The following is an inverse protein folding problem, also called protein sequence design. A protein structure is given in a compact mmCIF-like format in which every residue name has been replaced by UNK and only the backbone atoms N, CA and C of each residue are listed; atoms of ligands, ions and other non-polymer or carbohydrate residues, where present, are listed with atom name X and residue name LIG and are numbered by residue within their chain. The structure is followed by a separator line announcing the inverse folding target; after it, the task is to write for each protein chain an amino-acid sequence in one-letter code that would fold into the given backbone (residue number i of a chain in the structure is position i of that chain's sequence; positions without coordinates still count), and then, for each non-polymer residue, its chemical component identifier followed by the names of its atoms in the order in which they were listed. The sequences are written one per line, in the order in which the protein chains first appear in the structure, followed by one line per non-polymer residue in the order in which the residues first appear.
data_IF_759790563877
#
_entry.id   IF_759790563877
#
_cell.length_a   1.000
_cell.length_b   1.000
_cell.length_c   1.000
_cell.angle_alpha   90.00
_cell.angle_beta   90.00
_cell.angle_gamma   90.00
#
_symmetry.space_group_name_H-M   'P 1'
#
loop_
_entity.id
_entity.type
_entity.pdbx_description
1 polymer ?
#
# COMPACT_ATOMS: atom_id res chain seq x y z
N UNK A 1 2.44 9.82 -5.72
CA UNK A 1 1.33 10.58 -5.57
C UNK A 1 1.91 10.74 -4.47
N UNK A 2 1.82 11.85 -3.06
CA UNK A 2 0.97 11.56 -1.86
C UNK A 2 -0.09 11.10 -1.72
N UNK A 3 -1.39 11.95 -2.12
CA UNK A 3 -1.96 11.72 -1.95
C UNK A 3 -2.67 9.92 -1.73
N UNK A 4 -2.18 8.83 -2.65
CA UNK A 4 -2.86 7.53 -2.53
C UNK A 4 -1.39 6.77 -2.34
N UNK A 5 -0.50 7.07 -2.19
CA UNK A 5 0.70 6.30 -2.17
C UNK A 5 1.06 5.38 -3.09
N UNK A 6 -0.15 5.39 -3.97
CA UNK A 6 0.84 4.31 -4.90
C UNK A 6 1.36 4.43 -6.23
N UNK A 7 2.39 3.19 -6.49
CA UNK A 7 3.07 3.56 -8.02
C UNK A 7 2.32 3.70 -9.07
N UNK A 8 2.47 4.19 -9.91
CA UNK A 8 1.57 4.38 -11.22
C UNK A 8 0.68 3.00 -12.10
N UNK A 9 1.95 1.64 -11.71
CA UNK A 9 1.27 0.46 -12.10
C UNK A 9 0.64 0.01 -11.47
N UNK A 10 0.37 0.20 -9.88
CA UNK A 10 -0.14 -0.28 -8.83
C UNK A 10 -1.71 0.62 -9.04
N UNK A 11 -1.42 1.81 -9.01
CA UNK A 11 -3.16 2.51 -9.14
C UNK A 11 -3.78 2.01 -10.46
N UNK A 12 -3.23 2.07 -11.51
CA UNK A 12 -3.72 1.19 -13.08
C UNK A 12 -3.96 -0.45 -12.68
N UNK A 13 -3.16 -1.23 -12.13
CA UNK A 13 -4.01 -1.97 -11.88
C UNK A 13 -5.42 -2.04 -10.83
N UNK A 14 -5.21 -1.13 -9.73
CA UNK A 14 -6.50 -1.01 -9.06
C UNK A 14 -7.44 -0.52 -10.23
N UNK A 15 -7.36 0.37 -10.82
CA UNK A 15 -8.18 1.19 -11.74
C UNK A 15 -8.87 0.22 -12.75
N UNK A 16 -8.16 -0.43 -13.39
CA UNK A 16 -8.24 -2.10 -14.50
C UNK A 16 -9.16 -2.22 -13.93
N UNK A 17 -8.84 -3.39 -12.58
CA UNK A 17 -10.06 -4.23 -11.75
C UNK A 17 -11.43 -3.67 -11.69
N UNK A 18 -11.44 -2.32 -10.96
CA UNK A 18 -12.79 -1.93 -10.97
C UNK A 18 -13.42 -1.44 -12.31
N UNK A 19 -12.77 -1.20 -13.49
CA UNK A 19 -13.32 -1.36 -14.93
C UNK A 19 -13.76 -2.84 -15.77
N UNK A 20 -13.02 -3.91 -14.92
CA UNK A 20 -13.36 -5.35 -15.03
C UNK A 20 -14.34 -5.58 -14.45
N UNK A 21 -15.37 -4.86 -13.68
CA UNK A 21 -16.33 -4.71 -12.94
C UNK A 21 -15.73 -5.95 -11.17
N UNK A 22 -14.46 -6.10 -11.24
CA UNK A 22 -14.23 -6.93 -10.07
C UNK A 22 -14.44 -6.39 -8.74
N UNK A 23 -15.88 -5.88 -8.41
CA UNK A 23 -15.68 -5.60 -6.93
C UNK A 23 -15.76 -6.66 -5.86
N UNK A 24 -15.23 -6.38 -4.67
CA UNK A 24 -15.50 -7.27 -3.61
C UNK A 24 -16.54 -8.61 -3.61
N UNK A 25 -17.72 -8.43 -4.09
CA UNK A 25 -18.69 -9.21 -4.27
C UNK A 25 -18.70 -10.01 -5.54
N UNK A 26 -17.91 -9.56 -6.45
CA UNK A 26 -18.09 -10.59 -7.68
C UNK A 26 -16.84 -11.79 -7.82
N UNK A 27 -17.21 -12.62 -8.59
CA UNK A 27 -15.90 -14.06 -8.23
C UNK A 27 -14.64 -13.63 -8.93
N UNK A 28 -13.80 -13.83 -8.18
CA UNK A 28 -12.29 -13.65 -8.81
C UNK A 28 -12.25 -13.61 -10.15
N UNK A 29 -11.42 -13.19 -10.48
CA UNK A 29 -10.49 -13.57 -12.18
C UNK A 29 -9.22 -14.40 -12.50
N UNK A 30 -8.75 -14.84 -13.29
CA UNK A 30 -7.46 -14.88 -13.57
C UNK A 30 -6.37 -13.50 -13.11
N UNK A 31 -5.45 -13.32 -12.82
CA UNK A 31 -4.27 -12.57 -12.89
C UNK A 31 -4.04 -11.86 -13.88
N UNK A 32 -3.89 -13.09 -14.91
CA UNK A 32 -3.52 -12.60 -16.22
C UNK A 32 -4.84 -11.43 -17.16
N UNK A 33 -5.90 -11.94 -16.97
CA UNK A 33 -6.98 -11.04 -17.39
C UNK A 33 -6.77 -9.53 -17.16
N UNK A 34 -6.47 -9.48 -15.61
CA UNK A 34 -6.22 -7.84 -15.05
C UNK A 34 -4.80 -7.08 -15.79
N UNK A 35 -3.82 -7.91 -15.91
CA UNK A 35 -2.49 -8.09 -16.25
C UNK A 35 -2.71 -7.45 -17.95
N UNK A 36 -3.66 -8.44 -18.84
CA UNK A 36 -3.37 -8.18 -20.24
C UNK A 36 -4.51 -6.63 -20.26
N UNK A 37 -5.23 -6.02 -18.94
CA UNK A 37 -5.61 -5.24 -19.82
C UNK A 37 -5.13 -3.93 -18.99
N UNK A 38 -4.46 -3.79 -17.77
CA UNK A 38 -3.61 -3.00 -17.45
C UNK A 38 -2.39 -2.94 -19.05
N UNK A 39 -1.98 -3.70 -19.79
CA UNK A 39 -0.59 -3.19 -20.53
C UNK A 39 -1.24 -2.77 -21.54
N UNK A 40 -2.39 -3.20 -22.11
CA UNK A 40 -3.26 -2.86 -23.13
C UNK A 40 -3.82 -1.38 -23.24
N UNK A 41 -4.19 -0.96 -21.82
CA UNK A 41 -4.81 0.24 -22.20
C UNK A 41 -4.32 1.00 -20.88
N UNK A 42 -3.05 1.01 -20.33
CA UNK A 42 -2.57 2.19 -19.62
C UNK A 42 -1.66 1.97 -18.92
N UNK A 43 -0.42 0.95 -19.19
CA UNK A 43 0.99 0.65 -18.70
C UNK A 43 1.40 -0.14 -20.08
N UNK A 44 2.12 0.50 -20.69
CA UNK A 44 2.95 -0.39 -21.84
C UNK A 44 4.52 -0.47 -21.34
N UNK A 45 4.50 -1.66 -20.50
CA UNK A 45 5.69 -1.88 -20.12
C UNK A 45 5.36 -3.74 -20.17
N UNK A 46 6.19 -4.58 -20.38
CA UNK A 46 6.38 -6.31 -20.10
C UNK A 46 4.99 -6.71 -18.99
N UNK A 47 4.32 -7.62 -19.74
CA UNK A 47 3.74 -7.81 -18.54
C UNK A 47 4.00 -8.55 -16.99
N UNK A 48 4.72 -9.49 -17.79
CA UNK A 48 6.02 -10.24 -16.40
C UNK A 48 6.20 -8.84 -14.94
N UNK A 49 6.73 -7.74 -15.50
CA UNK A 49 6.97 -6.81 -14.65
C UNK A 49 5.55 -6.51 -13.75
N UNK A 50 4.62 -5.99 -14.40
CA UNK A 50 3.14 -5.53 -14.01
C UNK A 50 2.89 -6.74 -13.16
N UNK A 51 2.89 -7.86 -13.40
CA UNK A 51 2.36 -8.52 -12.18
C UNK A 51 3.18 -9.01 -11.13
N UNK A 52 4.72 -9.19 -11.41
CA UNK A 52 5.75 -9.09 -10.03
C UNK A 52 5.49 -7.44 -9.30
N UNK A 53 4.41 -6.86 -9.95
CA UNK A 53 4.15 -5.55 -9.28
C UNK A 53 3.20 -6.21 -8.09
N UNK A 54 1.94 -7.04 -9.23
CA UNK A 54 0.66 -7.32 -8.39
C UNK A 54 1.30 -8.44 -7.44
N UNK A 55 2.16 -9.04 -7.45
CA UNK A 55 2.83 -9.75 -6.32
C UNK A 55 3.06 -9.19 -5.43
N UNK A 56 4.05 -8.36 -5.61
CA UNK A 56 4.61 -7.50 -4.32
C UNK A 56 3.57 -6.97 -3.57
N UNK A 57 2.48 -6.45 -4.45
CA UNK A 57 1.12 -6.19 -2.83
C UNK A 57 0.66 -7.22 -2.53
N UNK A 58 0.80 -7.98 -2.49
CA UNK A 58 -0.07 -9.36 -1.93
C UNK A 58 1.07 -9.82 -0.59
N UNK A 59 2.53 -9.60 -0.59
CA UNK A 59 3.35 -9.85 -0.15
C UNK A 59 3.12 -9.04 1.77
N UNK A 60 3.15 -9.85 2.43
CA UNK A 60 3.06 -9.29 3.82
C UNK A 60 4.14 -8.61 4.71
N UNK A 61 5.40 -9.31 3.93
CA UNK A 61 6.78 -8.80 4.21
C UNK A 61 7.31 -7.81 3.74
N UNK A 62 6.57 -7.05 2.51
CA UNK A 62 6.80 -6.22 1.70
C UNK A 62 5.96 -4.90 2.08
N UNK A 63 5.56 -5.55 2.88
CA UNK A 63 4.08 -4.16 3.19
C UNK A 63 3.62 -4.27 4.60
N UNK A 64 3.34 -3.12 5.11
CA UNK A 64 2.60 -3.22 6.69
C UNK A 64 1.30 -3.56 6.70
N UNK A 65 0.57 -3.06 5.58
CA UNK A 65 -0.92 -3.14 5.15
C UNK A 65 -1.20 -3.76 3.93
N UNK A 66 -0.85 -4.96 3.62
CA UNK A 66 -0.76 -5.85 2.18
C UNK A 66 -2.27 -5.00 1.63
N UNK A 67 -1.56 -4.65 -0.17
CA UNK A 67 -2.66 -4.45 -0.57
C UNK A 67 -3.73 -5.75 -1.28
N UNK A 68 -3.51 -6.48 -1.18
CA UNK A 68 -3.60 -8.14 -1.63
C UNK A 68 -3.41 -8.85 -0.66
N UNK A 69 -4.37 -9.67 -0.31
CA UNK A 69 -4.84 -10.67 0.59
C UNK A 69 -4.90 -11.82 0.02
N UNK A 70 -3.88 -13.16 -0.43
CA UNK A 70 -3.67 -14.59 -0.06
C UNK A 70 -4.66 -15.54 0.71
N UNK A 71 -5.25 -16.48 0.35
CA UNK A 71 -5.86 -17.37 1.42
C UNK A 71 -4.84 -17.89 2.56
N UNK A 72 -3.49 -18.34 2.45
CA UNK A 72 -2.40 -18.77 3.12
C UNK A 72 -1.94 -18.23 4.17
N UNK A 73 -2.15 -16.44 4.14
CA UNK A 73 -2.08 -15.48 5.40
C UNK A 73 -2.68 -15.51 6.71
N UNK A 74 -3.60 -16.01 6.58
CA UNK A 74 -4.81 -16.53 8.01
C UNK A 74 -3.73 -17.15 9.39
N UNK A 75 -2.87 -17.34 9.22
CA UNK A 75 -1.86 -18.18 10.48
C UNK A 75 -1.00 -16.73 10.78
N UNK A 76 -0.67 -15.46 10.36
CA UNK A 76 -0.49 -15.02 11.50
C UNK A 76 -1.10 -14.10 12.75
N UNK A 77 -1.22 -14.55 13.96
CA UNK A 77 -1.50 -13.98 14.47
C UNK A 77 -1.50 -12.74 15.08
N UNK A 78 -0.24 -11.73 14.67
CA UNK A 78 0.44 -10.68 14.90
C UNK A 78 -0.39 -9.63 13.67
N UNK A 79 -0.65 -10.16 12.56
CA UNK A 79 -1.41 -8.86 11.81
C UNK A 79 -2.10 -8.57 11.95
N UNK A 80 -2.20 -7.16 12.86
CA UNK A 80 -3.61 -6.67 13.06
C UNK A 80 -3.93 -6.85 11.65
N UNK A 81 -5.51 -7.19 11.30
CA UNK A 81 -5.85 -7.63 9.73
C UNK A 81 -5.81 -6.00 9.34
N UNK A 82 -4.82 -6.34 8.02
CA UNK A 82 -4.86 -4.90 7.42
C UNK A 82 -6.00 -4.95 6.09
N UNK A 83 -6.48 -3.98 5.92
CA UNK A 83 -7.95 -4.03 4.80
C UNK A 83 -6.94 -4.37 3.58
N UNK A 84 -6.79 -5.60 3.02
CA UNK A 84 -6.08 -5.57 1.30
C UNK A 84 -7.40 -4.68 0.37
N UNK A 85 -6.61 -4.20 -0.31
CA UNK A 85 -6.98 -3.19 -1.84
C UNK A 85 -7.51 -4.31 -2.48
N UNK A 86 -6.42 -5.79 -2.53
CA UNK A 86 -7.12 -6.34 -3.45
C UNK A 86 -6.85 -8.22 -3.20
N UNK A 87 -8.53 -8.72 -3.02
CA UNK A 87 -8.71 -10.28 -2.69
C UNK A 87 -7.74 -10.94 -3.59
N UNK A 88 -6.71 -11.12 -3.00
CA UNK A 88 -5.83 -12.60 -3.94
C UNK A 88 -6.34 -14.16 -3.42
N UNK A 89 -6.32 -14.81 -4.63
CA UNK A 89 -6.01 -16.35 -4.66
C UNK A 89 -5.22 -16.87 -5.14
N UNK A 90 -3.93 -17.94 -4.48
CA UNK A 90 -3.18 -18.71 -5.29
C UNK A 90 -1.90 -18.36 -4.55
N UNK A 91 -1.20 -19.39 -5.33
CA UNK A 91 0.47 -18.71 -4.53
C UNK A 91 1.18 -17.10 -4.58
N UNK A 92 1.42 -16.89 -3.71
CA UNK A 92 1.92 -15.49 -4.42
C UNK A 92 3.06 -15.00 -3.55
N UNK A 93 3.75 -16.42 -3.16
CA UNK A 93 5.33 -16.15 -2.40
C UNK A 93 5.32 -16.50 -1.01
N UNK A 94 6.27 -16.43 -0.54
CA UNK A 94 6.64 -16.63 0.84
C UNK A 94 7.45 -15.70 1.11
N UNK A 95 7.68 -15.48 2.73
CA UNK A 95 9.21 -14.37 3.46
C UNK A 95 10.16 -15.52 2.93
N UNK A 96 10.30 -16.62 3.09
CA UNK A 96 11.32 -17.73 2.69
C UNK A 96 12.05 -17.80 0.70
N UNK A 97 11.10 -17.55 0.54
CA UNK A 97 10.78 -17.67 -0.66
C UNK A 97 10.33 -16.40 -1.66
N UNK A 98 10.61 -15.22 -1.97
CA UNK A 98 9.69 -13.73 -2.35
C UNK A 98 9.25 -14.34 -4.00
N UNK A 99 10.17 -15.44 -4.68
CA UNK A 99 9.92 -15.01 -6.18
C UNK A 99 9.49 -16.64 -6.41
N UNK A 100 8.95 -17.52 -5.64
CA UNK A 100 8.30 -18.14 -5.43
C UNK A 100 6.85 -18.26 -5.77
N UNK A 101 6.21 -17.71 -6.80
CA UNK A 101 4.86 -17.38 -6.55
C UNK A 101 4.84 -18.01 -7.98
N UNK A 102 3.28 -18.27 -8.06
CA UNK A 102 2.92 -18.59 -9.27
C UNK A 102 2.35 -18.10 -10.53
N UNK A 103 2.59 -18.66 -12.17
CA UNK A 103 1.99 -17.73 -12.70
C UNK A 103 0.74 -17.31 -12.75
N UNK A 104 0.74 -15.94 -13.66
CA UNK A 104 -0.65 -15.07 -13.47
C UNK A 104 -2.21 -16.25 -14.00
N UNK A 105 -1.64 -17.14 -15.19
CA UNK A 105 -2.60 -17.68 -15.51
C UNK A 105 -2.84 -18.76 -14.28
N UNK A 106 -2.90 -18.83 -13.06
CA UNK A 106 -2.59 -19.24 -12.20
C UNK A 106 -3.73 -18.96 -11.26
N UNK A 107 -2.83 -17.79 -10.63
CA UNK A 107 -3.70 -16.57 -9.37
C UNK A 107 -4.74 -15.88 -10.07
N UNK A 108 -5.45 -15.80 -9.01
CA UNK A 108 -7.49 -15.44 -9.19
C UNK A 108 -6.82 -13.90 -8.26
N UNK A 109 -7.73 -12.79 -8.39
CA UNK A 109 -7.94 -11.30 -7.78
C UNK A 109 -9.27 -10.92 -7.83
N UNK A 110 -9.78 -10.10 -6.86
CA UNK A 110 -10.70 -9.75 -7.38
C UNK A 110 -10.40 -8.29 -6.09
N UNK A 111 -10.63 -7.22 -6.17
CA UNK A 111 -11.10 -5.76 -5.51
C UNK A 111 -11.28 -6.12 -4.18
N UNK A 112 -10.90 -6.17 -2.68
CA UNK A 112 -11.05 -6.32 -1.58
C UNK A 112 -11.90 -4.84 -1.18
N UNK A 113 -12.84 -5.44 0.03
CA UNK A 113 -13.79 -4.30 0.37
C UNK A 113 -13.39 -2.87 0.57
N UNK A 114 -11.73 -2.90 1.18
CA UNK A 114 -11.29 -1.67 1.34
C UNK A 114 -10.76 -0.99 -0.04
N UNK A 115 -10.88 -1.48 -0.92
CA UNK A 115 -10.43 -0.78 -2.44
C UNK A 115 -11.79 0.15 -2.71
N UNK A 116 -12.70 -0.34 -2.08
CA UNK A 116 -14.29 0.30 -2.60
C UNK A 116 -14.02 1.80 -1.96
N UNK A 117 -13.22 2.32 -0.86
CA UNK A 117 -13.19 3.41 0.12
C UNK A 117 -11.66 4.31 -0.99
N UNK A 118 -11.02 3.63 -2.12
CA UNK A 118 -10.56 4.62 -3.16
C UNK A 118 -10.42 4.70 -3.98
N UNK A 119 -12.20 4.25 -4.44
CA UNK A 119 -12.58 4.46 -5.39
C UNK A 119 -14.32 4.77 -5.86
N UNK A 120 -14.62 5.01 -4.35
CA UNK A 120 -16.20 5.39 -4.30
C UNK A 120 -15.78 7.23 -4.62
N UNK A 121 -15.48 7.77 -4.55
CA UNK A 121 -15.46 8.82 -4.86
C UNK A 121 -14.48 9.88 -6.10
N UNK A 122 -13.92 8.37 -6.78
CA UNK A 122 -13.14 8.39 -7.97
C UNK A 122 -14.42 9.54 -9.31
N UNK A 123 -15.21 9.29 -9.25
CA UNK A 123 -16.10 10.02 -10.03
C UNK A 123 -16.81 11.35 -9.71
N UNK A 124 -16.37 11.70 -8.47
CA UNK A 124 -16.92 13.13 -7.73
C UNK A 124 -16.49 14.12 -8.26
N UNK A 125 -15.04 14.71 -9.03
CA UNK A 125 -14.47 15.22 -9.21
C UNK A 125 -13.39 15.47 -8.33
N UNK A 126 -13.02 14.51 -7.33
CA UNK A 126 -12.01 14.24 -6.31
C UNK A 126 -10.78 14.58 -6.82
N UNK A 127 -10.80 13.53 -8.36
CA UNK A 127 -9.32 13.47 -8.99
C UNK A 127 -8.94 14.24 -10.08
N UNK A 128 -7.53 14.33 -10.24
CA UNK A 128 -7.40 14.64 -11.92
C UNK A 128 -7.08 13.63 -12.57
N UNK A 129 -8.39 13.66 -13.95
CA UNK A 129 -7.88 12.66 -15.45
C UNK A 129 -6.82 13.47 -16.11
N UNK A 130 -5.71 12.28 -16.84
CA UNK A 130 -4.77 12.75 -17.72
C UNK A 130 -5.54 11.37 -18.92
N UNK A 131 -4.41 11.46 -19.94
CA UNK A 131 -4.39 10.56 -20.63
C UNK A 131 -3.48 9.64 -20.24
N UNK A 132 -4.25 8.09 -20.73
CA UNK A 132 -3.33 7.07 -20.99
C UNK A 132 -2.19 7.27 -22.29
N UNK A 133 -1.29 6.18 -22.34
CA UNK A 133 -0.36 6.29 -23.12
C UNK A 133 0.16 6.51 -24.81
N UNK A 134 -1.70 6.18 -25.11
CA UNK A 134 -1.78 6.29 -26.59
C UNK A 134 -2.88 7.55 -26.92
N UNK A 135 -3.62 8.23 -25.69
CA UNK A 135 -4.54 8.80 -25.62
C UNK A 135 -6.11 8.70 -26.01
N UNK A 136 -6.38 7.28 -26.10
CA UNK A 136 -7.33 6.78 -26.41
C UNK A 136 -8.52 6.67 -24.87
N UNK A 137 -7.53 6.72 -24.03
CA UNK A 137 -8.55 6.50 -22.67
C UNK A 137 -7.97 7.15 -21.64
N UNK A 138 -9.22 7.65 -20.62
CA UNK A 138 -8.44 8.36 -19.46
C UNK A 138 -8.39 7.60 -18.02
N UNK A 139 -7.20 7.98 -17.75
CA UNK A 139 -6.90 7.24 -16.14
C UNK A 139 -6.94 8.51 -15.20
N UNK A 140 -7.07 8.30 -13.84
CA UNK A 140 -6.89 8.98 -12.75
C UNK A 140 -5.40 9.20 -11.94
N UNK A 141 -5.10 10.29 -12.40
CA UNK A 141 -3.50 10.39 -11.72
C UNK A 141 -3.28 10.46 -10.42
N UNK A 142 -4.56 10.21 -9.42
CA UNK A 142 -4.83 9.71 -8.25
C UNK A 142 -5.61 9.13 -7.90
N UNK A 143 -5.88 8.17 -6.85
CA UNK A 143 -7.18 7.99 -6.55
C UNK A 143 -7.76 8.47 -5.57
N UNK A 144 -8.96 8.76 -5.16
CA UNK A 144 -9.47 9.70 -3.52
C UNK A 144 -9.21 8.36 -2.54
N UNK A 145 -8.31 9.08 -1.54
CA UNK A 145 -7.66 8.31 -0.51
C UNK A 145 -8.66 9.02 0.81
N UNK A 146 -9.44 8.34 1.32
CA UNK A 146 -9.57 8.56 2.75
C UNK A 146 -8.96 8.96 3.93
N UNK A 147 -8.00 7.48 3.73
CA UNK A 147 -7.12 7.36 4.83
C UNK A 147 -5.43 7.74 4.66
N UNK A 148 -4.65 8.41 5.40
CA UNK A 148 -3.29 8.85 4.97
C UNK A 148 -2.26 7.40 4.77
N UNK A 149 -2.42 7.09 3.47
CA UNK A 149 -1.73 5.32 3.22
C UNK A 149 -0.31 5.68 3.08
N UNK A 150 0.51 7.17 3.24
CA UNK A 150 1.63 7.95 3.00
C UNK A 150 2.32 7.06 4.50
N UNK A 151 1.58 7.27 5.60
CA UNK A 151 1.88 7.07 6.82
C UNK A 151 2.01 5.62 7.18
N UNK A 152 0.69 4.82 6.80
CA UNK A 152 0.44 3.61 6.79
C UNK A 152 1.15 2.56 6.31
N UNK A 153 1.75 2.85 5.47
CA UNK A 153 2.46 1.87 4.18
C UNK A 153 3.74 2.17 4.08
N UNK A 154 3.63 3.55 4.35
CA UNK A 154 5.71 4.56 3.65
C UNK A 154 5.68 4.43 2.45
N UNK A 155 6.77 5.16 2.41
CA UNK A 155 7.37 4.84 0.48
C UNK A 155 8.46 4.96 0.50
N UNK A 156 9.26 4.03 -0.09
CA UNK A 156 10.34 4.13 -0.56
C UNK A 156 10.64 4.34 -1.96
N UNK A 157 11.37 4.62 -2.71
CA UNK A 157 11.60 5.57 -3.66
C UNK A 157 12.84 6.74 -4.06
N UNK A 158 13.25 6.19 -5.58
CA UNK A 158 14.89 7.07 -5.47
C UNK A 158 14.45 7.74 -7.36
N UNK A 159 14.87 8.77 -7.03
CA UNK A 159 14.43 9.88 -8.25
C UNK A 159 15.94 10.38 -8.68
N UNK A 160 16.05 11.11 -9.49
CA UNK A 160 17.36 11.88 -10.09
C UNK A 160 17.86 12.73 -8.96
N UNK A 161 18.56 13.31 -8.07
CA UNK A 161 19.10 14.29 -6.95
C UNK A 161 18.53 13.86 -5.42
N UNK A 162 17.13 12.93 -5.69
CA UNK A 162 16.64 12.90 -4.03
C UNK A 162 16.36 11.33 -4.14
N UNK A 163 16.13 10.74 -2.95
CA UNK A 163 15.69 9.88 -2.20
C UNK A 163 14.46 10.25 -1.25
N UNK A 164 13.79 9.08 -1.04
CA UNK A 164 12.44 9.16 0.24
C UNK A 164 12.36 7.42 0.92
N UNK A 165 12.49 8.21 2.04
CA UNK A 165 12.55 6.85 2.66
C UNK A 165 11.45 6.78 3.97
N UNK A 166 10.14 6.62 4.05
CA UNK A 166 8.85 7.06 4.98
C UNK A 166 8.72 5.55 5.33
N UNK A 167 8.71 5.43 6.23
CA UNK A 167 8.64 3.95 7.34
C UNK A 167 7.00 4.01 7.46
N UNK A 168 6.64 2.79 7.32
CA UNK A 168 4.57 2.91 7.94
C UNK A 168 4.95 3.09 8.93
N UNK A 169 3.30 2.90 9.97
CA UNK A 169 3.00 3.36 11.03
C UNK A 169 1.92 2.32 11.12
N UNK A 170 1.43 2.33 12.63
CA UNK A 170 0.43 1.82 13.27
C UNK A 170 -0.95 2.24 12.72
N UNK A 171 -1.85 1.71 11.87
CA UNK A 171 -3.32 2.36 12.02
C UNK A 171 -4.18 3.52 12.83
N UNK A 172 -4.09 2.21 14.23
CA UNK A 172 -4.98 2.75 15.07
C UNK A 172 -3.95 4.01 16.06
N UNK A 173 -3.25 4.18 15.81
CA UNK A 173 -2.34 5.43 16.23
C UNK A 173 -2.65 6.37 14.85
N UNK A 174 -2.40 6.37 14.04
CA UNK A 174 -2.46 7.23 12.79
C UNK A 174 -4.27 7.62 13.00
N UNK A 175 -5.01 6.97 12.84
CA UNK A 175 -6.24 6.87 12.92
C UNK A 175 -6.67 8.28 13.85
N UNK A 176 -6.47 7.90 15.63
CA UNK A 176 -6.44 8.44 16.59
C UNK A 176 -6.05 9.98 16.62
N UNK A 177 -4.93 10.04 15.79
CA UNK A 177 -3.86 11.42 15.75
C UNK A 177 -5.26 12.20 14.64
N UNK A 178 -5.23 11.50 13.71
CA UNK A 178 -6.08 12.23 12.43
C UNK A 178 -7.64 12.95 13.39
N UNK A 179 -8.35 11.91 14.08
CA UNK A 179 -9.29 12.54 14.99
C UNK A 179 -9.24 13.85 15.52
N UNK A 180 -7.87 13.78 16.51
CA UNK A 180 -7.73 14.63 17.18
C UNK A 180 -6.99 16.18 16.30
N UNK A 181 -6.40 15.63 15.14
CA UNK A 181 -6.17 16.95 14.18
C UNK A 181 -7.01 17.50 13.49
N UNK A 182 -8.09 16.63 13.10
CA UNK A 182 -9.35 17.81 12.75
C UNK A 182 -9.98 18.20 13.96
N UNK A 183 -10.39 17.65 15.39
CA UNK A 183 -10.67 18.72 16.09
C UNK A 183 -10.01 19.54 16.47
N UNK A 184 -8.62 19.68 16.44
CA UNK A 184 -7.87 20.62 16.24
C UNK A 184 -6.67 20.69 15.40
N UNK A 185 -6.81 21.98 13.76
CA UNK A 185 -5.68 21.88 13.19
C UNK A 185 -4.70 21.84 13.13
N UNK A 186 -4.10 23.10 14.44
CA UNK A 186 -3.45 23.84 14.80
C UNK A 186 -2.42 23.17 16.09
N UNK A 187 -2.57 21.61 15.83
CA UNK A 187 -1.62 20.22 16.03
C UNK A 187 -0.10 20.45 16.18
N UNK A 188 0.83 20.75 17.14
CA UNK A 188 2.10 20.93 16.53
C UNK A 188 2.43 19.38 16.29
N UNK A 189 3.89 18.69 15.43
CA UNK A 189 4.18 17.59 15.66
C UNK A 189 4.47 17.14 16.90
N UNK A 190 5.07 17.63 17.64
CA UNK A 190 5.25 16.64 19.44
C UNK A 190 3.74 16.57 19.95
N UNK A 191 2.52 17.33 19.64
CA UNK A 191 1.25 16.96 19.80
C UNK A 191 0.70 15.66 19.01
N UNK A 192 1.20 15.34 18.03
CA UNK A 192 0.75 14.17 16.88
C UNK A 192 1.48 13.32 18.12
N UNK A 193 2.54 13.12 17.76
CA UNK A 193 3.78 12.63 18.45
C UNK A 193 2.99 11.70 19.70
N UNK A 194 2.43 12.41 20.16
CA UNK A 194 1.84 11.28 21.90
C UNK A 194 1.01 10.66 21.33
N UNK A 195 0.06 10.54 20.11
CA UNK A 195 -0.48 9.44 19.63
C UNK A 195 0.20 8.73 18.89
N UNK A 196 1.43 8.85 17.94
CA UNK A 196 2.18 7.95 16.83
C UNK A 196 3.19 7.95 17.59
N UNK A 197 3.72 6.19 18.34
CA UNK A 197 4.91 6.44 18.94
C UNK A 197 5.90 6.35 18.30
N UNK A 198 5.85 5.80 16.69
CA UNK A 198 7.07 5.34 16.07
C UNK A 198 6.28 4.55 14.67
N UNK A 199 7.43 4.27 13.85
CA UNK A 199 7.29 3.49 12.61
C UNK A 199 6.59 2.02 13.33
N UNK A 200 6.39 1.19 12.88
CA UNK A 200 5.61 0.16 13.13
C UNK A 200 5.93 -0.67 11.64
N UNK A 201 7.08 -1.85 11.68
CA UNK A 201 7.25 -2.30 10.56
C UNK A 201 6.61 -3.69 10.32
N UNK A 202 6.73 -3.93 8.92
CA UNK A 202 5.50 -5.30 9.19
C UNK A 202 6.40 -6.64 9.65
N UNK A 203 7.84 -6.64 9.55
CA UNK A 203 8.48 -8.02 10.15
C UNK A 203 8.39 -7.53 11.94
N UNK A 204 8.00 -6.51 12.53
CA UNK A 204 8.29 -6.18 13.59
C UNK A 204 9.71 -5.28 14.15
N UNK A 205 10.40 -5.85 15.63
CA UNK A 205 11.24 -5.35 16.07
C UNK A 205 11.07 -4.20 17.15
N UNK A 206 11.99 -3.86 17.29
CA UNK A 206 12.54 -2.51 18.52
C UNK A 206 12.88 -1.56 17.90
N UNK A 207 12.49 -0.56 18.27
CA UNK A 207 13.18 0.91 18.26
C UNK A 207 14.20 1.33 19.19
N UNK A 208 15.00 1.39 19.11
CA UNK A 208 16.02 1.64 20.44
C UNK A 208 16.10 3.50 20.20
N UNK A 209 15.99 4.11 19.43
CA UNK A 209 15.98 5.71 19.16
C UNK A 209 15.07 6.31 20.65
N UNK A 210 15.96 7.08 20.72
CA UNK A 210 15.44 7.49 22.23
C UNK A 210 13.88 8.72 21.89
N UNK A 211 12.49 9.00 22.21
CA UNK A 211 12.02 9.85 22.01
C UNK A 211 11.92 11.21 21.54
N UNK A 212 13.18 11.53 22.07
CA UNK A 212 14.33 13.22 21.25
C UNK A 212 14.59 12.77 20.06
N UNK A 213 15.66 11.99 19.94
CA UNK A 213 15.73 11.53 18.59
C UNK A 213 14.42 11.08 17.63
N UNK A 214 13.76 10.41 17.99
CA UNK A 214 12.27 10.57 17.19
C UNK A 214 11.56 11.83 16.87
N UNK A 215 11.66 12.26 17.61
CA UNK A 215 11.01 13.77 17.91
C UNK A 215 11.87 14.46 16.61
N UNK A 216 13.08 14.67 17.03
CA UNK A 216 14.01 15.52 16.30
C UNK A 216 13.80 14.56 14.25
N UNK A 217 13.56 13.62 14.35
CA UNK A 217 13.92 13.00 13.19
C UNK A 217 12.00 13.32 12.35
N UNK A 218 10.79 13.55 13.37
CA UNK A 218 9.76 13.69 12.62
C UNK A 218 9.96 15.18 12.32
N UNK A 219 10.62 16.06 13.18
CA UNK A 219 10.48 17.67 12.94
C UNK A 219 11.23 18.01 11.62
N UNK A 220 12.39 17.16 11.36
CA UNK A 220 13.64 17.77 10.45
C UNK A 220 13.02 16.79 9.24
N UNK A 221 12.62 16.02 9.20
CA UNK A 221 11.78 14.94 8.19
C UNK A 221 12.85 14.50 7.14
N UNK A 222 14.16 13.96 8.01
CA UNK A 222 15.05 13.22 8.36
C UNK A 222 16.18 12.74 9.18
N UNK A 223 16.90 11.62 9.20
CA UNK A 223 17.37 11.30 10.16
C UNK A 223 18.00 9.45 10.40
N UNK A 224 18.47 9.43 10.89
CA UNK A 224 18.35 7.60 11.29
C UNK A 224 17.78 7.20 12.18
N UNK A 225 16.99 6.52 12.12
CA UNK A 225 16.30 5.24 12.99
C UNK A 225 17.08 4.04 13.30
N UNK A 226 16.87 3.72 14.42
CA UNK A 226 17.81 2.41 15.01
C UNK A 226 16.69 1.95 15.07
N UNK A 227 16.35 0.35 14.71
CA UNK A 227 15.94 -0.74 14.82
C UNK A 227 16.78 -1.82 15.16
N UNK A 228 16.28 -3.05 16.50
CA UNK A 228 16.71 -4.43 16.48
C UNK A 228 15.60 -5.25 16.12
N UNK A 229 16.03 -6.39 16.22
CA UNK A 229 15.02 -7.52 16.06
C UNK A 229 14.76 -7.88 17.77
N UNK A 230 13.48 -8.61 17.44
CA UNK A 230 12.92 -9.04 18.84
C UNK A 230 13.48 -10.73 18.85
N UNK A 231 14.27 -11.44 19.64
CA UNK A 231 14.08 -12.01 19.72
C UNK A 231 13.80 -13.08 20.79
N UNK A 232 13.80 -14.33 20.95
CA UNK A 232 13.31 -14.96 22.55
C UNK A 232 14.96 -16.35 22.00
N UNK A 233 15.16 -16.67 23.15
CA UNK A 233 16.26 -18.04 23.28
C UNK A 233 14.96 -18.80 23.85
N UNK A 234 14.90 -20.07 23.59
CA UNK A 234 14.32 -21.39 24.13
C UNK A 234 15.34 -22.51 24.54
#
# INVERSE_FOLDING_TARGET
FIGDVLKPVQRRIIFAMSGLGLSFSSKPKKSARTIGDVIGKFHPHGDSASYEAMVNMAQPFGYRYPIIQSEHQFACDRCDRGYPIIDGHGNWGSQDDPKSFAAMRYTEARLAKYAQTLLEEINLGTVEWGQNFDGTLQEPKTLPSKLPNLLLNGVSGIAVGMSTDIPPHNLREVNSALIRLIDNPDMTTGQILKNIKGPDFPSGGEIISSKKELLDIYKKGSGILRVRAKYQIY
#
